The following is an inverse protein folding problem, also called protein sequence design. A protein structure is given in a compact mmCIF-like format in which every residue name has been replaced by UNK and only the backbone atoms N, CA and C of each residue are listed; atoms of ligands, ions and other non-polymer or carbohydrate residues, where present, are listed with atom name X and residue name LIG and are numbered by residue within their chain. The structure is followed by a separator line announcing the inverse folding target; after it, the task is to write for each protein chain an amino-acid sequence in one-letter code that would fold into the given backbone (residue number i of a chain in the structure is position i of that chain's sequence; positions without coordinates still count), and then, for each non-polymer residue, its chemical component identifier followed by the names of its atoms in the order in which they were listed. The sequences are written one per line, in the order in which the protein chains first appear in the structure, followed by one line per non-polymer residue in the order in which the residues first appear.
data_IF_631536149285
#
_entry.id   IF_631536149285
#
_cell.length_a   1.000
_cell.length_b   1.000
_cell.length_c   1.000
_cell.angle_alpha   90.00
_cell.angle_beta   90.00
_cell.angle_gamma   90.00
#
_symmetry.space_group_name_H-M   'P 1'
#
loop_
_entity.id
_entity.type
_entity.pdbx_description
1 polymer ?
#
# COMPACT_ATOMS: atom_id res chain seq x y z
N UNK A 1 19.04 -7.66 -51.67
CA UNK A 1 18.17 -7.39 -50.70
C UNK A 1 17.04 -6.76 -51.20
N UNK A 2 16.01 -7.07 -50.80
CA UNK A 2 14.48 -6.30 -50.90
C UNK A 2 13.78 -5.42 -50.12
N UNK A 3 12.91 -4.67 -51.14
CA UNK A 3 12.53 -3.24 -49.82
C UNK A 3 11.97 -3.48 -48.65
N UNK A 4 11.13 -4.87 -48.73
CA UNK A 4 9.83 -5.42 -47.59
C UNK A 4 11.21 -5.92 -46.41
N UNK A 5 11.96 -6.36 -46.88
CA UNK A 5 13.36 -6.77 -45.82
C UNK A 5 13.81 -5.10 -44.97
N UNK A 6 13.98 -4.25 -45.89
CA UNK A 6 14.29 -2.89 -45.15
C UNK A 6 12.93 -2.28 -44.36
N UNK A 7 12.15 -1.96 -44.96
CA UNK A 7 11.30 -1.76 -43.86
C UNK A 7 11.04 -2.59 -42.65
N UNK A 8 11.25 -3.63 -42.49
CA UNK A 8 11.14 -4.51 -41.15
C UNK A 8 12.16 -4.22 -40.22
N UNK A 9 13.44 -4.33 -41.21
CA UNK A 9 14.71 -3.66 -40.21
C UNK A 9 14.16 -1.96 -39.59
N UNK A 10 13.84 -1.27 -40.69
CA UNK A 10 13.35 -0.07 -39.78
C UNK A 10 12.46 0.11 -38.77
N UNK A 11 11.03 -0.87 -39.09
CA UNK A 11 10.21 -0.70 -38.20
C UNK A 11 10.84 -1.30 -36.69
N UNK A 12 11.43 -2.19 -37.21
CA UNK A 12 12.14 -2.58 -35.32
C UNK A 12 13.45 -1.88 -34.79
N UNK A 13 14.03 -0.66 -35.79
CA UNK A 13 14.79 0.08 -35.06
C UNK A 13 14.44 1.62 -34.60
N UNK A 14 13.16 1.86 -35.09
CA UNK A 14 12.42 2.99 -34.61
C UNK A 14 11.43 2.52 -33.31
N UNK A 15 11.15 1.22 -32.99
CA UNK A 15 10.25 0.87 -31.98
C UNK A 15 11.76 0.77 -30.67
N UNK A 16 12.43 1.24 -30.12
CA UNK A 16 13.19 0.86 -29.80
C UNK A 16 13.04 -0.10 -28.54
N UNK A 17 14.32 -1.55 -28.64
CA UNK A 17 13.67 -2.61 -28.19
C UNK A 17 13.39 -1.90 -26.77
N UNK A 18 12.37 -1.63 -25.94
CA UNK A 18 12.60 -1.71 -24.83
C UNK A 18 12.72 -3.07 -24.32
N UNK A 19 13.93 -3.50 -23.70
CA UNK A 19 14.07 -4.77 -22.43
C UNK A 19 13.08 -4.95 -21.71
N UNK A 20 12.67 -6.29 -21.40
CA UNK A 20 11.68 -6.58 -20.66
C UNK A 20 11.78 -6.10 -19.15
N UNK A 21 12.86 -5.73 -18.60
CA UNK A 21 13.56 -5.02 -17.41
C UNK A 21 12.38 -3.59 -17.72
N UNK A 22 12.73 -3.00 -18.74
CA UNK A 22 12.51 -1.35 -18.85
C UNK A 22 11.04 -0.83 -18.71
N UNK A 23 10.45 -2.53 -19.57
CA UNK A 23 9.20 -2.59 -19.52
C UNK A 23 8.28 -2.65 -17.92
N UNK A 24 9.19 -3.83 -17.28
CA UNK A 24 8.98 -3.99 -15.87
C UNK A 24 9.28 -2.41 -14.70
N UNK A 25 10.29 -1.52 -15.47
CA UNK A 25 10.33 -0.37 -14.24
C UNK A 25 9.36 0.35 -14.84
N UNK A 26 8.70 0.96 -16.04
CA UNK A 26 7.93 1.68 -16.95
C UNK A 26 5.99 0.69 -16.07
N UNK A 27 6.60 0.08 -15.48
CA UNK A 27 5.07 -0.55 -15.11
C UNK A 27 5.02 -0.03 -13.88
N UNK A 28 6.15 -0.66 -12.70
CA UNK A 28 6.50 0.15 -11.21
C UNK A 28 5.92 1.13 -11.24
N UNK A 29 6.91 2.29 -11.92
CA UNK A 29 6.96 3.50 -11.87
C UNK A 29 5.07 4.00 -11.93
N UNK A 30 4.26 3.44 -13.12
CA UNK A 30 2.93 3.80 -13.13
C UNK A 30 2.05 2.97 -12.15
N UNK A 31 2.82 1.96 -11.27
CA UNK A 31 1.94 1.52 -10.15
C UNK A 31 2.18 1.97 -8.50
N UNK A 32 2.90 3.23 -8.65
CA UNK A 32 3.51 3.83 -7.78
C UNK A 32 2.93 5.28 -7.82
N UNK A 33 2.88 5.82 -8.80
CA UNK A 33 1.52 7.25 -9.45
C UNK A 33 0.11 6.84 -9.49
N UNK A 34 -0.24 5.54 -9.19
CA UNK A 34 -1.37 5.16 -9.20
C UNK A 34 -1.39 4.74 -7.32
N UNK A 35 -0.95 4.67 -6.63
CA UNK A 35 -1.20 4.67 -5.09
C UNK A 35 -2.07 5.75 -4.96
N UNK A 36 -2.64 5.50 -3.48
CA UNK A 36 -4.34 6.37 -2.67
C UNK A 36 -3.06 7.54 -2.03
N UNK A 37 -1.79 7.37 -1.63
CA UNK A 37 -1.20 8.57 -1.02
C UNK A 37 -0.39 8.71 -1.47
N UNK A 38 0.40 10.08 -1.78
CA UNK A 38 1.75 10.03 -2.13
C UNK A 38 2.88 9.39 -1.22
N UNK A 39 3.83 9.33 -1.71
CA UNK A 39 5.45 8.69 -1.32
C UNK A 39 5.82 8.82 -0.13
N UNK A 40 5.11 10.41 0.23
CA UNK A 40 5.64 11.04 1.56
C UNK A 40 4.42 11.24 2.72
N UNK A 41 2.90 10.94 2.28
CA UNK A 41 2.02 10.72 3.41
C UNK A 41 2.40 9.04 3.65
N UNK A 42 2.44 8.52 2.72
CA UNK A 42 2.64 6.83 3.24
C UNK A 42 3.75 6.71 4.43
N UNK A 43 4.87 7.17 4.20
CA UNK A 43 5.61 7.30 5.23
C UNK A 43 5.29 7.82 6.41
N UNK A 44 5.06 8.99 5.99
CA UNK A 44 4.47 9.82 7.45
C UNK A 44 3.31 9.05 8.43
N UNK A 45 2.40 8.34 7.30
CA UNK A 45 1.32 6.92 8.06
C UNK A 45 1.98 5.98 8.67
N UNK A 46 3.06 5.37 8.02
CA UNK A 46 4.23 4.48 8.60
C UNK A 46 4.64 4.77 9.93
N UNK A 47 5.14 6.24 9.40
CA UNK A 47 6.05 6.49 10.87
C UNK A 47 4.87 6.75 12.77
N UNK A 48 3.52 6.77 11.94
CA UNK A 48 2.81 7.08 13.16
C UNK A 48 2.19 5.83 13.75
N UNK A 49 2.42 4.91 12.69
CA UNK A 49 1.36 3.55 13.15
C UNK A 49 2.72 2.90 14.24
N UNK A 50 3.93 2.95 13.79
CA UNK A 50 4.92 2.33 14.20
C UNK A 50 5.23 3.39 15.79
N UNK A 51 4.78 4.81 15.97
CA UNK A 51 5.01 5.50 17.01
C UNK A 51 3.76 4.87 18.06
N UNK A 52 2.81 4.67 17.51
CA UNK A 52 1.29 4.35 18.38
C UNK A 52 1.94 2.92 18.65
N UNK A 53 2.17 2.46 17.94
CA UNK A 53 2.68 0.98 18.74
C UNK A 53 3.95 0.82 19.77
N UNK A 54 4.64 1.75 19.36
CA UNK A 54 5.60 2.01 20.79
C UNK A 54 5.14 2.25 22.07
N UNK A 55 4.34 3.08 21.85
CA UNK A 55 3.49 3.59 23.24
C UNK A 55 2.14 2.70 23.31
N UNK A 56 2.21 1.09 22.98
CA UNK A 56 1.18 0.40 23.43
C UNK A 56 -0.04 0.66 23.13
N UNK A 57 -0.37 1.90 22.34
CA UNK A 57 -1.42 1.34 21.65
C UNK A 57 -2.33 1.68 20.14
N UNK A 58 -1.33 -0.03 19.32
CA UNK A 58 -1.23 -0.24 18.36
C UNK A 58 -2.92 0.12 17.72
N UNK A 59 -2.41 0.33 16.41
CA UNK A 59 -4.08 0.53 15.26
C UNK A 59 -4.07 -0.80 15.17
N UNK A 60 -5.81 -0.95 14.67
CA UNK A 60 -6.39 -2.18 14.29
C UNK A 60 -6.10 -1.85 12.64
N UNK A 61 -6.10 -3.02 12.02
CA UNK A 61 -5.81 -3.01 10.91
C UNK A 61 -7.29 -1.72 9.98
N UNK A 62 -8.28 -2.57 11.10
CA UNK A 62 -9.75 -2.06 10.13
C UNK A 62 -9.78 -0.36 10.09
N UNK A 63 -8.67 0.10 10.76
CA UNK A 63 -9.04 2.09 10.81
C UNK A 63 -7.81 2.30 9.84
N UNK A 64 -6.97 1.74 9.10
CA UNK A 64 -6.13 1.97 7.93
C UNK A 64 -6.55 2.74 7.07
N UNK A 65 -7.72 2.15 6.83
CA UNK A 65 -8.29 2.70 5.51
C UNK A 65 -9.03 4.16 5.91
N UNK A 66 -9.63 3.95 7.05
CA UNK A 66 -10.01 5.16 7.21
C UNK A 66 -8.84 6.67 7.44
N UNK A 67 -7.76 6.08 8.35
CA UNK A 67 -6.61 6.80 8.24
C UNK A 67 -6.13 8.03 6.78
N UNK A 68 -5.87 6.77 6.76
CA UNK A 68 -5.53 6.90 4.79
C UNK A 68 -6.46 7.97 4.17
N UNK A 69 -8.01 7.89 4.12
CA UNK A 69 -8.97 8.72 3.91
C UNK A 69 -9.03 9.75 4.35
N UNK A 70 -8.85 9.93 5.71
CA UNK A 70 -8.50 11.40 6.41
C UNK A 70 -7.31 12.42 5.95
N UNK A 71 -6.00 11.49 5.72
CA UNK A 71 -5.05 12.24 5.40
C UNK A 71 -4.58 12.45 3.78
N UNK A 72 -5.76 11.81 3.20
CA UNK A 72 -5.58 11.90 1.31
C UNK A 72 -6.78 13.31 1.18
N UNK A 73 -8.01 13.44 2.19
CA UNK A 73 -8.60 14.28 2.14
C UNK A 73 -8.35 16.48 2.06
N UNK A 74 -7.00 15.71 3.26
CA UNK A 74 -6.75 17.19 3.95
C UNK A 74 -5.86 17.96 2.99
N UNK A 75 -5.35 17.80 1.95
CA UNK A 75 -4.34 18.65 0.36
C UNK A 75 -5.37 18.42 -0.48
N UNK A 76 -6.35 18.31 -1.05
CA UNK A 76 -7.14 18.77 -1.27
C UNK A 76 -7.80 19.56 -1.34
N UNK A 77 -6.89 20.90 -1.86
CA UNK A 77 -7.34 22.33 -2.60
C UNK A 77 -8.25 22.61 -3.61
N UNK A 78 -8.35 21.24 -4.11
CA UNK A 78 -9.67 21.28 -5.23
C UNK A 78 -10.28 20.07 -4.61
N UNK A 79 -11.59 20.78 -5.30
CA UNK A 79 -12.68 19.72 -4.60
C UNK A 79 -12.90 18.69 -5.37
N UNK A 80 -12.04 17.53 -5.50
CA UNK A 80 -12.37 16.70 -5.65
C UNK A 80 -12.69 15.60 -4.95
N UNK A 81 -14.05 14.79 -5.16
CA UNK A 81 -14.62 13.62 -4.02
C UNK A 81 -13.46 12.42 -4.05
N UNK A 82 -12.77 12.37 -3.38
CA UNK A 82 -11.50 11.35 -3.10
C UNK A 82 -12.94 10.07 -2.63
N UNK A 83 -12.76 9.24 -2.97
CA UNK A 83 -13.67 7.89 -3.07
C UNK A 83 -12.56 6.98 -2.12
N UNK A 84 -12.99 6.72 -1.11
CA UNK A 84 -12.58 5.88 0.19
C UNK A 84 -11.62 4.47 -0.55
N UNK A 85 -10.62 4.10 0.04
CA UNK A 85 -9.42 3.47 0.16
C UNK A 85 -10.46 1.60 -0.25
N UNK A 86 -10.14 0.97 -1.38
CA UNK A 86 -10.85 -0.20 -1.79
C UNK A 86 -10.74 -1.40 -0.68
N UNK A 87 -11.44 -2.28 -0.40
CA UNK A 87 -11.21 -3.79 0.81
C UNK A 87 -10.21 -3.90 0.91
N UNK A 88 -9.17 -3.78 -0.68
CA UNK A 88 -7.91 -4.85 -0.59
C UNK A 88 -6.93 -3.44 0.13
N UNK A 89 -7.44 -2.52 0.01
CA UNK A 89 -6.25 -1.63 0.50
C UNK A 89 -5.22 -1.83 1.31
N UNK A 90 -6.01 -1.99 2.55
CA UNK A 90 -5.12 -2.41 3.70
C UNK A 90 -4.29 -3.24 3.31
N UNK A 91 -4.80 -4.41 2.65
CA UNK A 91 -4.13 -5.94 3.09
C UNK A 91 -2.72 -5.48 1.83
N UNK A 92 -2.86 -4.44 0.69
CA UNK A 92 -1.79 -3.73 -0.33
C UNK A 92 -0.64 -2.99 0.26
N UNK A 93 -1.42 -2.48 1.29
CA UNK A 93 -0.51 -1.33 2.32
C UNK A 93 0.43 -2.45 3.50
N UNK A 94 -0.11 -3.43 3.59
CA UNK A 94 0.76 -3.85 4.63
C UNK A 94 1.82 -4.54 3.91
N UNK A 95 1.36 -5.41 2.48
CA UNK A 95 2.38 -5.93 1.76
C UNK A 95 3.78 -4.86 1.56
N UNK A 96 3.64 -3.92 1.01
CA UNK A 96 4.25 -2.57 1.27
C UNK A 96 5.46 -2.28 1.91
N UNK A 97 4.90 -2.49 3.58
CA UNK A 97 5.55 -2.25 4.76
C UNK A 97 5.30 -3.24 5.89
N UNK A 98 6.50 -4.32 5.66
CA UNK A 98 6.84 -5.42 6.16
C UNK A 98 6.80 -5.31 7.82
N UNK A 99 7.34 -4.03 7.86
CA UNK A 99 7.94 -3.47 9.22
C UNK A 99 5.96 -3.87 10.19
N UNK A 100 4.77 -3.01 9.51
CA UNK A 100 3.82 -3.15 10.40
C UNK A 100 3.47 -4.61 10.94
N UNK A 101 3.96 -5.62 10.03
CA UNK A 101 3.87 -6.84 10.41
C UNK A 101 3.25 -7.38 11.33
N UNK A 102 4.75 -7.71 11.96
CA UNK A 102 5.68 -7.55 13.74
C UNK A 102 4.53 -6.76 14.46
N UNK A 103 4.34 -5.64 14.20
CA UNK A 103 3.36 -4.84 15.30
C UNK A 103 1.79 -4.83 15.16
N UNK A 104 1.27 -5.95 14.26
CA UNK A 104 -0.06 -5.85 14.58
C UNK A 104 -1.18 -6.92 15.72
N UNK A 105 -1.88 -5.57 16.08
CA UNK A 105 -2.35 -6.31 16.96
C UNK A 105 -3.69 -7.04 16.65
N UNK A 106 -3.25 -8.63 16.69
CA UNK A 106 -4.74 -9.66 17.11
C UNK A 106 -5.66 -9.47 17.76
N UNK A 107 -6.86 -9.91 17.41
CA UNK A 107 -7.49 -9.83 18.24
C UNK A 107 -7.35 -10.92 19.65
N UNK A 108 -7.42 -10.60 20.69
CA UNK A 108 -7.20 -11.61 21.85
C UNK A 108 -8.19 -12.70 21.77
N UNK A 109 -7.79 -14.28 21.86
CA UNK A 109 -8.15 -15.03 22.21
C UNK A 109 -9.37 -14.78 22.88
N UNK A 110 -11.13 -15.11 22.66
CA UNK A 110 -11.88 -15.31 23.49
C UNK A 110 -11.82 -15.84 24.60
N UNK A 111 -11.26 -17.26 25.05
CA UNK A 111 -10.97 -18.23 25.90
C UNK A 111 -9.69 -17.38 26.40
N UNK A 112 -8.49 -16.53 26.76
CA UNK A 112 -7.88 -15.53 26.92
C UNK A 112 -8.25 -14.27 27.73
N UNK A 113 -9.31 -14.01 27.40
CA UNK A 113 -10.16 -12.47 27.97
C UNK A 113 -10.78 -12.88 29.36
N UNK A 114 -10.12 -11.82 30.41
CA UNK A 114 -9.90 -11.96 31.90
C UNK A 114 -11.02 -12.77 32.78
N UNK A 115 -12.47 -12.13 31.81
CA UNK A 115 -13.80 -12.94 32.03
C UNK A 115 -13.53 -14.40 32.23
N UNK A 116 -13.00 -14.97 31.06
CA UNK A 116 -12.69 -16.32 30.65
C UNK A 116 -11.71 -16.54 31.81
N UNK A 117 -11.16 -16.12 32.25
CA UNK A 117 -9.56 -17.55 33.53
C UNK A 117 -10.25 -16.85 34.89
N UNK A 118 -10.96 -16.05 35.36
CA UNK A 118 -10.79 -15.65 36.95
C UNK A 118 -11.78 -16.98 37.19
N UNK A 119 -12.63 -17.50 36.84
CA UNK A 119 -13.41 -19.22 37.06
C UNK A 119 -12.61 -20.01 36.84
N UNK A 120 -11.35 -20.09 36.42
CA UNK A 120 -10.11 -21.76 36.08
C UNK A 120 -9.26 -21.45 36.96
N UNK A 121 -8.92 -20.46 38.20
CA UNK A 121 -8.46 -20.16 39.44
C UNK A 121 -8.28 -20.68 40.56
N UNK A 122 -9.50 -21.08 40.39
CA UNK A 122 -10.12 -21.72 42.04
C UNK A 122 -10.06 -22.92 41.80
#
# INVERSE_FOLDING_TARGET
MDPASQALTEALAKDGSISYRGLADRKNTKAQLQQYLTPEEEKAMVKFLLLTSSLRHPVRVKFIPSLAFGIARRPSTAIRSIKPPGKNWAQAFEKRHRELKARRVRAINWKRHENNIYPKMT
#
